data_IF_717747141922
#
_entry.id   IF_717747141922
#
_cell.length_a   1.000
_cell.length_b   1.000
_cell.length_c   1.000
_cell.angle_alpha   90.00
_cell.angle_beta   90.00
_cell.angle_gamma   90.00
#
_symmetry.space_group_name_H-M   'P 1'
#
loop_
_entity.id
_entity.type
_entity.pdbx_description
1 polymer ?
#
# COMPACT_ATOMS: atom_id res chain seq x y z
N UNK A 1 28.49 4.41 17.75
CA UNK A 1 26.87 4.79 17.62
C UNK A 1 25.94 3.99 17.31
N UNK A 2 24.94 3.82 17.09
CA UNK A 2 23.77 2.78 17.20
C UNK A 2 23.26 3.50 15.23
N UNK A 3 22.98 2.86 14.78
CA UNK A 3 22.69 2.95 13.05
C UNK A 3 21.11 3.71 13.55
N UNK A 4 21.30 4.81 12.55
CA UNK A 4 19.89 5.58 12.48
C UNK A 4 19.24 4.50 11.43
N UNK A 5 17.60 5.11 11.89
CA UNK A 5 16.40 4.56 10.51
C UNK A 5 15.44 6.04 10.64
N UNK A 6 15.27 6.39 9.41
CA UNK A 6 14.77 7.56 8.93
C UNK A 6 13.52 6.96 8.80
N UNK A 7 12.14 7.36 9.65
CA UNK A 7 10.54 7.30 8.92
C UNK A 7 10.34 8.57 8.75
N UNK A 8 10.18 7.96 7.06
CA UNK A 8 9.95 9.54 6.45
C UNK A 8 8.46 9.57 5.63
N UNK A 9 7.79 10.97 5.31
CA UNK A 9 6.66 11.04 4.86
C UNK A 9 6.65 9.60 3.60
N UNK A 10 7.51 9.35 3.09
CA UNK A 10 7.31 8.56 1.67
C UNK A 10 7.62 7.30 2.23
N UNK A 11 7.98 6.65 3.58
CA UNK A 11 7.43 5.71 4.23
C UNK A 11 6.20 5.11 4.56
N UNK A 12 5.68 6.46 5.03
CA UNK A 12 4.15 6.43 5.68
C UNK A 12 3.00 6.42 4.06
N UNK A 13 3.62 7.00 3.31
CA UNK A 13 3.14 6.84 1.90
C UNK A 13 2.73 5.42 1.66
N UNK A 14 3.79 4.95 1.29
CA UNK A 14 4.06 3.31 1.33
C UNK A 14 3.75 2.42 2.06
N UNK A 15 3.87 2.57 3.31
CA UNK A 15 2.76 1.84 3.76
C UNK A 15 1.33 1.62 3.51
N UNK A 16 0.78 2.92 3.39
CA UNK A 16 -1.01 3.29 3.46
C UNK A 16 -1.25 3.08 2.51
N UNK A 17 -0.16 2.70 1.36
CA UNK A 17 -0.77 2.91 -0.25
C UNK A 17 -0.86 0.94 -0.40
N UNK A 18 0.01 0.29 0.29
CA UNK A 18 0.51 -1.08 0.01
C UNK A 18 -0.68 -2.10 1.14
N UNK A 19 -0.88 -1.21 2.44
CA UNK A 19 -0.96 -2.03 3.39
C UNK A 19 -0.31 -3.43 3.56
N UNK A 20 0.58 -3.58 3.60
CA UNK A 20 1.72 -4.20 3.46
C UNK A 20 2.34 -4.40 4.73
N UNK A 21 2.27 -5.33 5.69
CA UNK A 21 2.65 -5.21 7.37
C UNK A 21 4.78 -5.70 7.03
N UNK A 22 4.83 -6.30 5.99
CA UNK A 22 6.27 -7.07 5.67
C UNK A 22 6.98 -6.07 5.15
N UNK A 23 6.39 -4.88 4.27
CA UNK A 23 7.17 -3.80 3.67
C UNK A 23 7.96 -3.16 5.04
N UNK A 24 7.33 -2.40 6.47
CA UNK A 24 8.01 -2.04 7.55
C UNK A 24 8.87 -2.91 8.20
N UNK A 25 8.64 -4.47 7.86
CA UNK A 25 9.91 -5.44 9.05
C UNK A 25 11.15 -5.06 7.93
N UNK A 26 10.93 -5.34 6.49
CA UNK A 26 11.68 -5.34 5.28
C UNK A 26 12.50 -3.79 5.29
N UNK A 27 11.87 -3.00 6.06
CA UNK A 27 12.55 -0.96 5.74
C UNK A 27 13.09 -1.00 6.81
N UNK A 28 12.70 -1.64 8.52
CA UNK A 28 13.67 -1.28 9.36
C UNK A 28 15.03 -2.35 9.39
N UNK A 29 14.83 -3.34 9.04
CA UNK A 29 15.26 -4.29 8.85
C UNK A 29 16.84 -3.56 7.91
N UNK A 30 16.38 -3.01 6.88
CA UNK A 30 17.31 -2.38 5.47
C UNK A 30 17.46 -3.81 4.55
N UNK A 31 16.76 -4.23 4.46
CA UNK A 31 16.98 -5.31 3.65
C UNK A 31 17.07 -4.45 1.98
N UNK A 32 17.97 -4.51 1.32
CA UNK A 32 18.25 -4.14 0.37
C UNK A 32 17.29 -3.88 -0.82
N UNK A 33 16.69 -2.76 -1.22
CA UNK A 33 15.62 -2.25 -2.49
C UNK A 33 16.26 -3.03 -3.31
N UNK A 34 15.18 -3.73 -4.26
CA UNK A 34 15.86 -3.91 -6.04
C UNK A 34 16.52 -2.43 -6.60
N UNK A 35 17.32 -2.24 -7.09
CA UNK A 35 17.59 -1.59 -7.93
C UNK A 35 16.27 -1.08 -9.00
N UNK A 36 15.68 -0.03 -8.87
CA UNK A 36 14.63 0.02 -10.21
C UNK A 36 15.77 0.61 -10.94
N UNK A 37 15.97 -0.11 -11.97
CA UNK A 37 16.57 0.32 -13.33
C UNK A 37 15.43 0.45 -14.58
N UNK A 38 13.73 0.89 -14.08
CA UNK A 38 12.75 1.12 -15.11
C UNK A 38 13.10 2.69 -15.41
N UNK A 39 12.91 2.79 -16.97
CA UNK A 39 13.10 3.95 -17.49
C UNK A 39 11.75 5.17 -17.35
N UNK A 40 10.48 4.04 -16.89
CA UNK A 40 9.48 4.71 -16.85
C UNK A 40 9.34 5.23 -15.27
N UNK A 41 9.81 4.66 -14.43
CA UNK A 41 10.32 5.32 -13.20
C UNK A 41 10.86 6.43 -13.24
N UNK A 42 11.98 6.70 -13.66
CA UNK A 42 12.99 8.15 -13.91
C UNK A 42 11.60 8.85 -14.21
N UNK A 43 10.78 8.15 -15.76
CA UNK A 43 10.45 9.34 -16.44
C UNK A 43 9.12 10.26 -15.38
N UNK A 44 8.42 9.26 -14.64
CA UNK A 44 7.17 9.58 -13.49
C UNK A 44 8.44 10.57 -12.53
N UNK A 45 9.49 10.43 -12.44
CA UNK A 45 10.17 11.01 -11.16
C UNK A 45 10.64 12.53 -11.52
N UNK A 46 11.04 12.60 -12.50
CA UNK A 46 11.34 13.71 -13.88
C UNK A 46 10.43 14.53 -14.03
N UNK A 47 9.18 14.13 -14.67
CA UNK A 47 7.67 14.57 -14.50
C UNK A 47 7.50 15.43 -13.06
N UNK A 48 7.23 14.47 -11.84
CA UNK A 48 6.88 15.00 -10.89
C UNK A 48 7.65 15.92 -10.40
N UNK A 49 9.17 16.01 -10.47
CA UNK A 49 9.88 17.30 -10.34
C UNK A 49 9.93 18.71 -10.65
N UNK A 50 9.76 18.64 -12.23
CA UNK A 50 9.63 19.56 -13.05
C UNK A 50 8.02 20.32 -13.16
N UNK A 51 6.98 19.81 -12.75
CA UNK A 51 5.90 20.36 -12.51
C UNK A 51 5.88 21.31 -10.81
N UNK A 52 6.60 20.11 -10.01
CA UNK A 52 6.75 20.88 -8.82
C UNK A 52 7.74 22.41 -8.35
N UNK A 53 8.89 22.17 -9.81
CA UNK A 53 9.73 23.58 -10.30
C UNK A 53 8.28 24.67 -11.10
N UNK A 54 7.30 24.53 -11.75
CA UNK A 54 6.58 25.33 -12.47
C UNK A 54 5.87 25.70 -11.49
N UNK A 55 4.95 24.69 -10.68
CA UNK A 55 4.03 25.20 -9.48
C UNK A 55 4.75 25.86 -8.61
N UNK A 56 5.83 25.87 -7.99
CA UNK A 56 6.96 26.66 -7.64
C UNK A 56 6.89 27.93 -8.14
N UNK A 57 7.52 28.08 -9.36
CA UNK A 57 7.77 29.65 -10.02
C UNK A 57 6.34 30.11 -10.04
N UNK A 58 5.08 29.93 -9.92
CA UNK A 58 3.89 30.24 -10.36
C UNK A 58 3.67 30.97 -8.81
N UNK A 59 3.98 30.40 -8.08
CA UNK A 59 4.02 30.89 -6.24
C UNK A 59 4.72 31.98 -6.63
N UNK A 60 5.97 32.03 -6.75
CA UNK A 60 7.06 32.40 -6.61
C UNK A 60 6.69 34.34 -7.18
N UNK A 61 5.74 34.15 -8.17
CA UNK A 61 5.20 35.56 -9.21
C UNK A 61 4.34 35.79 -7.99
N UNK A 62 3.26 35.12 -7.90
CA UNK A 62 2.33 35.99 -7.09
C UNK A 62 2.68 36.38 -5.46
N UNK A 63 3.34 35.56 -5.02
CA UNK A 63 3.59 35.92 -3.48
C UNK A 63 5.20 36.42 -3.22
N UNK A 64 6.15 36.55 -4.20
CA UNK A 64 7.30 37.70 -4.00
C UNK A 64 7.89 37.06 -2.83
N UNK A 65 8.37 38.11 -2.12
CA UNK A 65 9.81 38.14 -1.04
C UNK A 65 8.27 37.56 0.31
N UNK A 66 7.05 37.05 0.09
CA UNK A 66 6.38 36.57 1.27
C UNK A 66 6.90 34.89 0.86
N UNK A 67 7.02 34.47 0.44
CA UNK A 67 7.76 33.03 0.13
C UNK A 67 9.01 32.97 -0.26
N UNK A 68 9.22 31.68 0.26
CA UNK A 68 10.72 30.99 0.26
C UNK A 68 10.76 30.00 -0.33
N UNK A 69 11.79 29.43 -0.98
CA UNK A 69 12.33 28.19 -1.34
C UNK A 69 12.86 27.65 -0.89
N UNK A 70 13.55 26.73 -0.01
CA UNK A 70 14.71 26.39 0.70
C UNK A 70 15.86 25.15 -0.54
N UNK A 71 16.23 26.18 -1.44
CA UNK A 71 17.37 24.93 -2.35
C UNK A 71 18.12 23.89 -1.68
N UNK A 72 18.23 22.77 -2.70
CA UNK A 72 19.50 21.61 -2.12
C UNK A 72 20.93 22.32 -2.51
N UNK A 73 21.91 22.20 -1.39
CA UNK A 73 23.04 22.49 -1.87
C UNK A 73 23.52 21.05 -1.84
N UNK A 74 24.17 21.13 -3.20
CA UNK A 74 24.98 19.70 -3.88
C UNK A 74 25.88 19.36 -3.31
N UNK A 75 26.75 20.72 -2.08
CA UNK A 75 27.98 20.60 -2.03
C UNK A 75 28.64 19.86 -0.67
N UNK A 76 26.99 19.86 0.18
CA UNK A 76 26.64 18.94 1.41
C UNK A 76 26.54 17.73 1.31
N UNK A 77 27.15 16.72 2.36
CA UNK A 77 26.75 15.20 2.54
C UNK A 77 24.98 15.56 2.83
N UNK A 78 24.64 14.62 2.92
CA UNK A 78 23.16 14.01 2.91
C UNK A 78 22.27 14.78 4.19
N UNK A 79 22.71 13.87 5.43
CA UNK A 79 22.72 14.74 6.75
C UNK A 79 23.06 15.87 7.07
N UNK A 80 23.95 16.60 6.81
CA UNK A 80 24.04 18.21 6.62
C UNK A 80 23.06 19.16 5.80
N UNK A 81 22.66 18.83 5.03
CA UNK A 81 21.64 19.28 3.46
C UNK A 81 20.43 19.12 4.69
N UNK A 82 20.27 18.12 5.17
CA UNK A 82 19.27 17.82 6.03
C UNK A 82 18.51 18.53 7.24
N UNK A 83 20.10 18.97 7.77
CA UNK A 83 20.05 19.42 9.17
C UNK A 83 20.18 21.28 9.08
N UNK A 84 20.78 21.58 7.58
CA UNK A 84 20.71 22.99 7.61
C UNK A 84 18.87 22.97 7.28
N UNK A 85 18.33 22.72 6.18
CA UNK A 85 17.26 22.80 5.71
C UNK A 85 16.27 22.80 6.69
N UNK A 86 16.70 21.95 7.60
CA UNK A 86 15.47 21.74 9.04
C UNK A 86 15.94 23.04 9.90
N UNK A 87 17.05 23.55 9.86
CA UNK A 87 16.97 25.04 10.74
C UNK A 87 16.66 26.01 9.86
N UNK A 88 16.88 26.40 8.42
CA UNK A 88 16.07 26.84 7.92
C UNK A 88 14.96 26.87 7.62
N UNK A 89 14.14 25.84 7.64
CA UNK A 89 12.37 26.00 8.16
C UNK A 89 12.51 26.37 9.46
N UNK A 90 12.97 26.64 10.27
CA UNK A 90 12.44 26.67 11.21
C UNK A 90 12.42 28.26 11.85
N UNK A 91 13.58 28.87 11.17
CA UNK A 91 14.17 30.15 11.13
C UNK A 91 12.77 30.68 10.21
N UNK A 92 12.60 30.43 9.49
CA UNK A 92 11.39 31.07 8.49
C UNK A 92 9.69 30.71 9.14
N UNK A 93 9.86 29.59 9.64
CA UNK A 93 8.56 29.95 10.61
C UNK A 93 8.43 30.85 11.79
N UNK A 94 9.63 31.00 12.56
CA UNK A 94 9.90 32.18 13.26
C UNK A 94 9.50 33.33 12.73
N UNK A 95 9.99 33.71 11.81
CA UNK A 95 9.82 35.04 10.77
C UNK A 95 8.42 35.23 10.49
N UNK A 96 7.43 33.90 10.63
CA UNK A 96 6.49 34.20 10.28
C UNK A 96 6.44 34.30 8.65
N UNK A 97 6.90 33.61 7.88
CA UNK A 97 7.15 33.44 5.85
C UNK A 97 5.77 33.06 5.49
N UNK A 98 4.90 33.57 4.49
CA UNK A 98 3.66 33.15 4.13
C UNK A 98 3.44 31.65 3.69
N UNK A 99 4.78 31.72 3.03
CA UNK A 99 4.97 30.43 2.08
C UNK A 99 6.24 29.51 2.33
N UNK A 100 6.46 28.75 2.84
CA UNK A 100 8.02 27.88 2.99
C UNK A 100 7.78 26.50 2.29
N UNK A 101 8.30 26.85 0.71
CA UNK A 101 8.67 25.19 -0.27
C UNK A 101 9.79 24.51 0.26
N UNK A 102 9.61 23.29 0.24
CA UNK A 102 11.47 22.40 0.55
C UNK A 102 11.16 22.68 1.84
N UNK A 103 10.65 22.25 2.45
CA UNK A 103 10.60 22.31 4.00
C UNK A 103 11.47 21.17 4.49
N UNK A 104 12.28 20.84 5.73
CA UNK A 104 12.30 19.59 6.45
C UNK A 104 11.28 19.86 8.27
N UNK A 105 10.85 19.08 8.60
CA UNK A 105 10.33 19.12 9.77
C UNK A 105 11.21 17.88 10.46
N UNK A 106 12.05 17.69 11.66
CA UNK A 106 12.98 17.45 12.36
C UNK A 106 11.91 16.80 13.80
N UNK A 107 11.64 15.78 14.32
CA UNK A 107 11.20 15.68 15.49
C UNK A 107 11.68 16.14 16.76
N UNK A 108 11.25 16.89 17.69
CA UNK A 108 12.37 17.77 18.92
C UNK A 108 11.74 16.72 19.96
N UNK A 109 11.36 17.23 21.39
CA UNK A 109 11.37 16.94 22.78
C UNK A 109 10.09 16.16 22.68
N UNK A 110 9.05 16.56 22.64
CA UNK A 110 7.85 15.37 22.59
C UNK A 110 8.05 14.38 21.79
N UNK A 111 8.20 14.55 20.52
CA UNK A 111 8.69 13.24 19.46
C UNK A 111 9.88 11.80 19.90
N UNK A 112 10.76 13.05 20.71
CA UNK A 112 12.14 12.36 20.72
C UNK A 112 11.86 11.95 22.38
N UNK A 113 11.20 12.24 23.34
CA UNK A 113 10.32 11.16 24.28
C UNK A 113 9.95 10.18 23.81
N UNK A 114 8.92 10.28 23.14
CA UNK A 114 8.07 9.06 22.43
C UNK A 114 9.02 8.20 21.84
N UNK A 115 9.89 8.55 20.96
CA UNK A 115 10.88 7.75 20.05
C UNK A 115 12.01 6.90 21.10
N UNK A 116 12.30 7.50 22.54
CA UNK A 116 13.33 6.65 23.54
C UNK A 116 12.55 5.90 24.35
N UNK A 117 11.10 6.28 24.90
CA UNK A 117 9.93 5.29 25.09
C UNK A 117 10.07 3.62 24.15
N UNK A 118 9.64 4.03 23.13
CA UNK A 118 9.46 3.25 22.19
C UNK A 118 10.71 2.15 21.50
N UNK A 119 12.34 2.96 21.74
CA UNK A 119 13.66 2.07 21.60
C UNK A 119 13.82 1.64 23.00
N UNK A 120 13.60 2.25 23.96
CA UNK A 120 13.54 1.22 25.13
C UNK A 120 12.78 -0.23 25.65
N UNK A 121 11.42 0.05 25.15
CA UNK A 121 10.36 -1.11 25.12
C UNK A 121 10.84 -2.06 24.44
N UNK A 122 10.59 -1.93 22.93
CA UNK A 122 11.45 -2.76 21.96
C UNK A 122 12.71 -3.26 22.25
N UNK A 123 14.10 -2.54 22.97
CA UNK A 123 15.32 -2.70 22.79
C UNK A 123 15.91 -3.12 21.34
N UNK A 124 15.48 -1.93 20.66
CA UNK A 124 16.39 -2.04 18.98
C UNK A 124 17.21 -1.65 19.33
N UNK A 125 17.89 -2.19 18.11
CA UNK A 125 19.82 -2.31 17.42
C UNK A 125 19.94 -0.78 17.08
N UNK A 126 19.14 -0.27 16.44
CA UNK A 126 19.10 1.03 15.73
C UNK A 126 18.47 2.12 17.05
N UNK A 127 18.82 3.32 16.43
CA UNK A 127 17.55 4.93 16.52
C UNK A 127 16.83 4.83 15.54
N UNK A 128 15.66 5.44 15.95
CA UNK A 128 14.63 5.60 15.02
C UNK A 128 14.63 7.64 14.59
N UNK A 129 15.01 7.82 13.97
CA UNK A 129 14.70 9.36 13.58
C UNK A 129 13.50 9.68 12.62
N UNK A 130 12.37 9.98 13.19
CA UNK A 130 11.35 10.36 12.50
C UNK A 130 11.34 11.88 11.81
N UNK A 131 11.36 12.28 10.37
CA UNK A 131 11.34 13.25 9.56
C UNK A 131 10.38 13.15 8.47
N UNK A 132 10.09 14.73 8.36
CA UNK A 132 9.03 14.93 7.63
C UNK A 132 9.71 15.99 6.81
N UNK A 133 8.95 16.08 4.84
CA UNK A 133 9.77 16.71 3.71
C UNK A 133 8.67 17.13 3.17
N UNK A 134 7.61 17.94 3.52
CA UNK A 134 6.83 18.51 2.93
C UNK A 134 6.87 19.40 1.61
N UNK A 135 6.23 19.43 0.38
CA UNK A 135 6.63 20.56 -0.16
C UNK A 135 6.21 21.89 -0.12
N UNK A 136 5.42 22.24 0.59
CA UNK A 136 5.20 23.16 1.04
C UNK A 136 3.98 23.21 2.46
N UNK A 137 4.71 24.66 3.43
CA UNK A 137 3.96 25.26 4.55
C UNK A 137 3.15 26.37 4.60
N UNK A 138 1.78 26.40 4.89
CA UNK A 138 1.16 27.80 4.80
C UNK A 138 1.24 28.29 5.85
N UNK A 139 1.26 29.53 6.17
CA UNK A 139 1.21 30.11 7.61
C UNK A 139 -0.35 30.56 7.26
N UNK A 140 -1.07 30.46 8.72
CA UNK A 140 -2.45 30.67 8.52
C UNK A 140 -2.25 32.08 9.99
N UNK A 141 -2.96 32.90 9.90
CA UNK A 141 -2.83 33.90 10.86
C UNK A 141 -4.50 33.83 11.96
N UNK A 142 -4.53 33.90 13.20
CA UNK A 142 -5.49 34.33 14.30
C UNK A 142 -5.36 32.75 15.20
N UNK A 143 -4.63 31.98 15.08
CA UNK A 143 -4.35 30.96 16.13
C UNK A 143 -2.63 31.03 16.56
N UNK A 144 -3.19 31.11 18.08
CA UNK A 144 -2.00 31.00 18.76
C UNK A 144 -1.14 29.69 19.08
N UNK A 145 -0.04 30.13 19.18
CA UNK A 145 1.16 28.95 18.89
C UNK A 145 2.41 29.53 19.53
N UNK A 146 3.46 28.34 19.27
CA UNK A 146 4.99 28.56 19.51
C UNK A 146 5.53 30.00 18.91
N UNK A 147 5.07 29.90 17.64
CA UNK A 147 5.38 31.40 16.56
C UNK A 147 4.89 33.01 17.06
N UNK A 148 3.82 32.42 17.90
CA UNK A 148 3.10 33.75 17.94
C UNK A 148 1.55 33.54 17.43
N UNK A 149 0.79 34.31 17.15
CA UNK A 149 -0.78 34.82 17.00
C UNK A 149 -0.51 33.69 14.96
N UNK A 150 -0.36 33.00 14.95
CA UNK A 150 -0.21 32.33 13.49
C UNK A 150 0.11 30.70 13.77
N UNK A 151 -0.28 29.80 12.88
CA UNK A 151 0.11 28.36 12.98
C UNK A 151 0.89 28.49 11.40
N UNK A 152 1.52 27.23 11.27
CA UNK A 152 1.73 26.72 9.78
C UNK A 152 0.24 25.43 9.58
N UNK A 153 -0.03 25.22 7.71
CA UNK A 153 -0.30 24.29 8.00
C UNK A 153 0.40 23.56 6.80
N UNK A 154 0.26 22.23 6.21
CA UNK A 154 0.90 21.26 5.48
C UNK A 154 0.48 21.29 4.35
N UNK A 155 0.94 21.84 3.02
CA UNK A 155 0.83 21.49 1.78
C UNK A 155 2.00 20.58 1.10
N UNK A 156 1.14 19.17 0.09
CA UNK A 156 2.08 18.53 -0.36
C UNK A 156 1.57 17.89 -1.80
N UNK A 157 2.47 18.52 -3.17
CA UNK A 157 2.02 18.13 -4.56
C UNK A 157 1.71 16.71 -4.57
N UNK A 158 0.76 16.56 -5.60
CA UNK A 158 0.98 15.36 -5.94
C UNK A 158 0.11 15.52 -7.66
N UNK A 159 0.88 14.31 -8.34
CA UNK A 159 0.99 13.97 -10.10
C UNK A 159 -0.70 14.07 -10.01
N UNK A 160 -1.36 13.09 -9.01
CA UNK A 160 -2.79 12.97 -9.04
C UNK A 160 -4.03 13.61 -9.39
N UNK A 161 -5.03 13.30 -10.10
CA UNK A 161 -6.42 14.04 -10.12
C UNK A 161 -7.19 13.98 -8.71
N UNK A 162 -6.99 12.97 -8.04
CA UNK A 162 -7.49 12.67 -6.88
C UNK A 162 -7.05 12.84 -5.98
N UNK A 163 -7.88 12.94 -4.66
CA UNK A 163 -7.08 12.38 -2.89
C UNK A 163 -6.86 10.99 -3.47
N UNK A 164 -5.31 10.55 -2.80
CA UNK A 164 -5.92 9.02 -2.16
C UNK A 164 -5.62 9.00 -0.60
N UNK A 165 -6.16 8.36 0.21
CA UNK A 165 -5.85 7.89 1.99
C UNK A 165 -4.42 8.16 2.07
N UNK A 166 -3.59 7.00 1.45
CA UNK A 166 -2.18 7.05 1.62
C UNK A 166 -1.27 8.56 1.33
N UNK A 167 -2.15 9.63 0.53
CA UNK A 167 -1.53 11.06 0.71
C UNK A 167 -1.74 11.63 1.64
N UNK A 168 -3.24 11.50 2.01
CA UNK A 168 -3.89 11.86 3.19
C UNK A 168 -2.49 11.50 4.59
N UNK A 169 -1.95 10.61 4.75
CA UNK A 169 -1.34 10.27 5.88
C UNK A 169 -0.59 10.63 5.88
N UNK A 170 0.15 11.08 4.40
CA UNK A 170 1.35 11.38 4.56
C UNK A 170 1.53 12.59 4.91
N UNK A 171 0.42 13.20 4.70
CA UNK A 171 0.25 15.12 4.92
C UNK A 171 -0.32 15.28 6.57
N UNK A 172 -1.00 14.48 6.92
CA UNK A 172 -1.27 13.96 8.48
C UNK A 172 0.41 13.90 9.41
N UNK A 173 0.85 12.90 8.65
CA UNK A 173 2.01 12.94 9.13
C UNK A 173 3.21 13.82 9.53
N UNK A 174 3.78 14.95 8.04
CA UNK A 174 3.68 15.79 8.02
C UNK A 174 3.16 16.93 9.27
N UNK A 175 1.93 17.21 9.22
CA UNK A 175 1.43 17.88 10.56
C UNK A 175 1.61 17.36 12.13
N UNK A 176 1.88 16.11 12.39
CA UNK A 176 1.64 15.52 13.26
C UNK A 176 3.45 16.43 13.96
N UNK A 177 4.25 16.03 12.92
CA UNK A 177 5.61 16.87 13.39
C UNK A 177 5.45 18.16 13.67
N UNK A 178 4.84 18.96 12.93
CA UNK A 178 4.42 20.03 13.04
C UNK A 178 4.07 20.51 13.92
N UNK A 179 3.01 19.87 14.71
CA UNK A 179 2.44 19.86 16.04
C UNK A 179 3.20 20.17 16.93
N UNK A 180 4.56 19.52 17.23
CA UNK A 180 5.46 19.58 17.70
C UNK A 180 6.74 20.64 17.39
N UNK A 181 6.76 21.06 16.60
CA UNK A 181 6.88 22.81 16.50
C UNK A 181 6.36 23.44 16.62
N UNK A 182 5.41 23.67 16.21
CA UNK A 182 4.55 25.02 16.90
C UNK A 182 3.45 24.94 18.14
N UNK A 183 3.58 23.43 18.72
CA UNK A 183 2.61 23.13 19.79
C UNK A 183 1.25 23.44 19.77
N UNK A 184 0.91 23.13 18.35
CA UNK A 184 -0.45 23.07 18.04
C UNK A 184 -1.07 22.29 16.87
N UNK A 185 -1.32 21.35 17.05
CA UNK A 185 -1.96 20.10 15.69
C UNK A 185 -2.97 21.14 14.39
N UNK A 186 -2.51 21.29 13.60
CA UNK A 186 -2.93 22.46 12.36
C UNK A 186 -5.04 21.58 12.43
N UNK A 187 -5.70 22.24 12.15
CA UNK A 187 -6.83 21.54 12.09
C UNK A 187 -7.26 20.91 10.63
N UNK A 188 -6.43 21.35 9.45
CA UNK A 188 -6.52 21.09 8.04
C UNK A 188 -5.17 20.09 7.20
N UNK A 189 -4.88 19.66 6.76
CA UNK A 189 -3.57 19.64 6.07
C UNK A 189 -4.04 19.79 3.88
N UNK A 190 -3.33 19.88 3.06
CA UNK A 190 -3.69 20.14 1.51
C UNK A 190 -3.10 19.24 0.84
N UNK A 191 -3.60 18.34 -0.10
CA UNK A 191 -2.95 17.92 -1.28
C UNK A 191 -3.38 19.05 -2.20
N UNK A 192 -2.28 19.45 -3.40
CA UNK A 192 -2.30 20.09 -4.01
C UNK A 192 -2.08 19.92 -5.54
N UNK A 193 -3.60 19.18 -5.81
CA UNK A 193 -3.60 18.30 -7.12
C UNK A 193 -3.87 18.88 -8.39
N UNK A 194 -3.45 18.13 -9.39
CA UNK A 194 -3.91 18.56 -10.86
C UNK A 194 -4.96 18.09 -11.28
N UNK A 195 -5.50 18.87 -12.19
CA UNK A 195 -6.60 18.79 -12.97
C UNK A 195 -6.29 18.57 -14.65
N UNK A 196 -7.28 18.10 -15.38
CA UNK A 196 -7.01 17.60 -16.54
C UNK A 196 -6.70 18.61 -17.36
N UNK A 197 -6.81 19.63 -16.97
CA UNK A 197 -6.37 20.87 -17.94
C UNK A 197 -5.35 21.18 -17.56
N UNK A 198 -3.95 20.47 -15.86
CA UNK A 198 -2.89 20.90 -16.05
C UNK A 198 -2.62 22.35 -14.77
N UNK A 199 -3.71 22.87 -14.40
CA UNK A 199 -3.90 23.60 -13.18
C UNK A 199 -3.99 22.87 -12.38
N UNK A 200 -3.75 23.59 -10.96
CA UNK A 200 -3.87 23.07 -9.97
C UNK A 200 -4.57 23.35 -9.14
N UNK A 201 -5.69 22.28 -8.05
CA UNK A 201 -6.32 22.60 -7.61
C UNK A 201 -6.00 22.16 -5.67
N UNK A 202 -6.40 23.26 -4.93
CA UNK A 202 -6.31 22.75 -3.47
C UNK A 202 -7.25 21.54 -2.96
N UNK A 203 -7.11 21.15 -2.51
CA UNK A 203 -7.79 19.78 -1.74
C UNK A 203 -7.40 19.77 -0.76
N UNK A 204 -8.15 20.59 0.56
CA UNK A 204 -8.33 20.60 1.94
C UNK A 204 -8.71 19.06 2.24
N UNK A 205 -8.32 18.64 3.64
CA UNK A 205 -9.12 17.46 4.43
C UNK A 205 -8.65 17.94 5.73
N UNK A 206 -9.63 17.91 7.26
CA UNK A 206 -9.76 18.08 8.23
C UNK A 206 -8.80 17.24 8.82
N UNK A 207 -7.88 17.27 9.51
CA UNK A 207 -6.86 16.23 10.16
C UNK A 207 -7.21 15.18 11.49
N UNK A 208 -8.57 16.00 11.78
CA UNK A 208 -9.55 15.09 13.20
C UNK A 208 -9.70 13.31 12.58
N UNK A 209 -9.60 13.46 11.11
CA UNK A 209 -9.97 12.54 10.72
C UNK A 209 -8.56 11.35 10.45
N UNK A 210 -7.52 11.80 10.64
CA UNK A 210 -6.72 11.01 9.86
C UNK A 210 -5.45 10.34 10.98
N UNK A 211 -5.44 11.17 11.84
CA UNK A 211 -4.48 11.65 13.13
C UNK A 211 -4.62 10.27 13.86
N UNK A 212 -5.42 10.07 14.37
CA UNK A 212 -5.86 8.59 15.24
C UNK A 212 -5.52 8.11 14.68
N UNK A 213 -5.69 7.66 12.77
CA UNK A 213 -5.00 6.11 12.24
C UNK A 213 -3.64 6.08 12.47
N UNK A 214 -2.92 7.60 12.45
CA UNK A 214 -1.52 8.06 12.12
C UNK A 214 -1.00 7.21 13.59
N UNK A 215 -1.50 7.74 14.66
CA UNK A 215 -1.16 7.69 15.86
C UNK A 215 -0.61 6.16 16.18
N UNK A 216 -2.14 5.66 16.17
CA UNK A 216 -2.14 4.24 16.25
C UNK A 216 -1.44 3.38 15.43
N UNK A 217 -1.01 3.45 14.46
CA UNK A 217 -0.02 3.14 13.45
C UNK A 217 1.50 3.23 14.18
N UNK A 218 1.98 4.24 14.61
CA UNK A 218 3.38 5.30 14.88
C UNK A 218 3.68 4.19 16.40
N UNK A 219 2.21 4.17 17.01
CA UNK A 219 2.55 3.89 18.52
C UNK A 219 2.09 2.07 18.82
N UNK A 220 1.64 1.73 17.77
CA UNK A 220 1.27 0.28 18.01
C UNK A 220 1.81 -0.65 17.27
N UNK A 221 1.09 -0.52 15.79
CA UNK A 221 1.42 -1.90 14.29
C UNK A 221 3.10 -1.32 14.05
N UNK A 222 3.46 -0.36 13.72
CA UNK A 222 4.62 -0.13 13.05
C UNK A 222 5.94 -1.24 14.31
N UNK A 223 5.70 -1.27 15.37
CA UNK A 223 6.54 -2.01 16.19
C UNK A 223 6.25 -3.60 16.57
N UNK A 224 4.67 -3.99 16.58
CA UNK A 224 4.56 -4.85 16.59
C UNK A 224 5.40 -5.90 15.36
N UNK A 225 5.00 -5.28 13.83
CA UNK A 225 6.04 -5.80 12.93
C UNK A 225 7.39 -5.93 13.12
N UNK A 226 8.11 -5.30 13.89
CA UNK A 226 9.80 -5.22 14.12
C UNK A 226 9.89 -6.55 14.69
N UNK A 227 8.70 -6.88 15.66
CA UNK A 227 8.99 -8.42 16.59
C UNK A 227 8.25 -9.43 16.39
N UNK A 228 7.34 -9.58 15.16
CA UNK A 228 6.47 -10.44 14.78
C UNK A 228 7.89 -11.57 14.33
N UNK A 229 7.61 -12.47 14.88
CA UNK A 229 8.47 -14.09 14.05
C UNK A 229 7.93 -14.30 13.35
N UNK A 230 7.04 -14.40 13.16
CA UNK A 230 6.15 -15.49 11.76
C UNK A 230 6.85 -14.13 10.53
N UNK A 231 7.01 -12.74 10.50
CA UNK A 231 7.13 -12.58 9.49
C UNK A 231 5.91 -12.62 8.43
N UNK A 232 4.90 -12.63 8.79
CA UNK A 232 3.73 -12.69 7.69
C UNK A 232 3.31 -11.52 6.52
N UNK A 233 4.11 -12.32 5.36
CA UNK A 233 3.69 -11.94 4.00
C UNK A 233 2.67 -12.66 3.20
N UNK A 234 2.57 -12.05 1.92
CA UNK A 234 1.55 -12.55 1.34
C UNK A 234 1.72 -11.69 0.09
N UNK A 235 2.72 -12.48 -1.55
CA UNK A 235 2.35 -12.08 -2.66
C UNK A 235 1.25 -11.83 -3.23
N UNK A 236 0.83 -10.63 -3.95
CA UNK A 236 -0.48 -10.11 -4.51
C UNK A 236 -0.22 -9.22 -5.28
N UNK A 237 -1.17 -8.28 -5.89
CA UNK A 237 -1.22 -7.31 -6.38
C UNK A 237 -0.38 -6.03 -6.04
N UNK A 238 -0.43 -5.48 -4.62
CA UNK A 238 -0.05 -4.62 -3.91
C UNK A 238 0.99 -4.81 -4.20
N UNK A 239 1.93 -5.72 -4.77
CA UNK A 239 3.15 -5.68 -4.37
C UNK A 239 3.83 -5.26 -5.75
N UNK A 240 3.00 -4.80 -6.79
CA UNK A 240 3.22 -4.30 -8.02
C UNK A 240 4.17 -2.76 -7.58
N UNK A 241 5.30 -2.34 -8.32
CA UNK A 241 5.86 -1.46 -8.12
C UNK A 241 6.57 -1.39 -6.64
N UNK A 242 6.43 -2.33 -6.04
CA UNK A 242 7.50 -2.67 -4.28
C UNK A 242 8.79 -2.36 -4.56
N UNK A 243 9.40 -1.91 -3.96
CA UNK A 243 10.69 -1.64 -4.43
C UNK A 243 11.91 -3.03 -3.30
N UNK A 244 10.58 -3.79 -2.83
CA UNK A 244 11.03 -5.47 -1.80
C UNK A 244 10.42 -6.49 -3.18
N UNK A 245 9.71 -6.43 -3.92
CA UNK A 245 9.12 -7.40 -4.66
C UNK A 245 9.84 -8.31 -5.16
N UNK A 246 11.01 -8.14 -5.74
CA UNK A 246 11.90 -9.27 -6.22
C UNK A 246 12.05 -10.11 -4.53
N UNK A 247 12.98 -9.43 -3.60
CA UNK A 247 12.85 -10.14 -2.12
C UNK A 247 12.06 -11.33 -1.69
N UNK A 248 11.01 -10.42 -1.65
CA UNK A 248 9.42 -11.20 -1.17
C UNK A 248 9.62 -12.20 -2.33
N UNK A 249 9.55 -12.34 -3.44
CA UNK A 249 8.88 -13.47 -4.75
C UNK A 249 10.38 -14.77 -4.35
N UNK A 250 11.40 -14.26 -4.45
CA UNK A 250 12.53 -14.90 -4.19
C UNK A 250 11.94 -15.73 -3.03
N UNK A 251 12.07 -15.13 -1.87
CA UNK A 251 11.86 -15.76 -0.46
C UNK A 251 10.62 -17.01 -0.67
N UNK A 252 9.23 -16.34 -1.38
CA UNK A 252 8.74 -17.11 -1.08
C UNK A 252 8.35 -18.27 -2.40
N UNK A 253 9.32 -18.45 -3.36
CA UNK A 253 9.89 -19.47 -4.42
C UNK A 253 10.80 -20.71 -3.48
N UNK A 254 11.74 -20.07 -2.72
CA UNK A 254 12.59 -20.87 -1.97
C UNK A 254 12.02 -21.54 -0.55
N UNK A 255 10.78 -20.77 0.03
CA UNK A 255 9.97 -20.85 1.10
C UNK A 255 9.30 -22.27 0.85
N UNK A 256 8.82 -22.31 -0.76
CA UNK A 256 7.23 -22.71 -0.94
C UNK A 256 6.36 -22.41 -0.46
N UNK A 257 5.98 -20.92 -0.50
CA UNK A 257 5.32 -20.07 0.84
C UNK A 257 3.95 -20.35 0.06
N UNK A 258 2.65 -20.32 0.61
CA UNK A 258 1.11 -20.44 0.20
C UNK A 258 0.73 -19.24 -0.71
N UNK A 259 1.16 -17.79 -0.77
CA UNK A 259 1.11 -17.36 -1.85
C UNK A 259 1.44 -17.53 -3.25
N UNK A 260 2.19 -18.42 -3.27
CA UNK A 260 2.22 -19.24 -5.02
C UNK A 260 0.85 -19.69 -5.71
N UNK A 261 -0.18 -19.75 -4.32
CA UNK A 261 -1.06 -20.52 -5.32
C UNK A 261 -2.23 -19.49 -5.91
N UNK A 262 -2.60 -19.75 -7.09
CA UNK A 262 -3.24 -18.48 -7.99
C UNK A 262 -4.49 -18.78 -7.15
N UNK A 263 -4.99 -17.56 -6.81
CA UNK A 263 -6.57 -16.89 -6.05
C UNK A 263 -6.16 -17.16 -4.54
N UNK A 264 -5.25 -17.66 -4.24
CA UNK A 264 -5.26 -17.71 -2.82
C UNK A 264 -5.49 -15.95 -2.12
N UNK A 265 -6.20 -15.44 -0.82
CA UNK A 265 -6.31 -14.42 -0.55
C UNK A 265 -5.31 -14.29 0.77
N UNK A 266 -5.02 -13.66 0.59
CA UNK A 266 -4.27 -13.17 2.46
C UNK A 266 -5.18 -13.38 3.14
N UNK A 267 -6.36 -13.16 3.72
CA UNK A 267 -7.46 -14.14 4.45
C UNK A 267 -7.22 -15.66 4.57
N UNK A 268 -7.26 -16.19 3.59
CA UNK A 268 -7.65 -17.85 3.08
C UNK A 268 -6.01 -18.26 3.74
N UNK A 269 -4.95 -17.57 3.12
CA UNK A 269 -3.36 -17.90 3.86
C UNK A 269 -3.01 -17.74 5.04
N UNK A 270 -3.52 -16.38 5.71
CA UNK A 270 -3.71 -16.45 7.68
C UNK A 270 -4.49 -17.47 8.24
N UNK A 271 -5.71 -18.19 7.33
CA UNK A 271 -6.54 -18.93 8.05
C UNK A 271 -5.34 -20.24 7.97
N UNK A 272 -5.24 -20.34 6.87
CA UNK A 272 -4.08 -22.09 6.45
C UNK A 272 -2.92 -22.06 7.61
N UNK A 273 -2.06 -20.81 8.03
CA UNK A 273 -1.28 -20.70 8.72
C UNK A 273 -1.97 -20.91 10.76
N UNK A 274 -2.84 -20.55 10.83
CA UNK A 274 -3.75 -21.22 12.10
C UNK A 274 -3.75 -22.73 11.86
N UNK A 275 -4.23 -23.33 10.66
CA UNK A 275 -4.37 -24.93 10.78
C UNK A 275 -2.98 -25.51 10.60
N UNK A 276 -2.09 -24.74 11.12
CA UNK A 276 -0.50 -25.32 10.96
C UNK A 276 0.37 -25.64 9.47
N UNK A 277 -0.23 -25.31 8.73
CA UNK A 277 -0.05 -25.20 7.47
C UNK A 277 0.86 -23.88 7.01
N UNK A 278 2.26 -23.65 6.51
CA UNK A 278 2.96 -22.90 6.27
C UNK A 278 3.64 -22.81 5.11
N UNK A 279 3.79 -24.03 4.44
CA UNK A 279 3.72 -23.87 3.10
C UNK A 279 3.28 -24.69 2.11
N UNK A 280 3.87 -25.17 0.56
CA UNK A 280 2.72 -26.18 0.15
C UNK A 280 3.03 -27.37 0.39
N UNK A 281 4.04 -27.84 0.35
CA UNK A 281 4.34 -28.98 0.52
C UNK A 281 3.68 -29.42 2.13
N UNK A 282 3.56 -28.91 2.93
CA UNK A 282 2.36 -29.40 4.28
C UNK A 282 1.39 -29.04 3.82
N UNK A 283 0.61 -27.79 3.30
CA UNK A 283 -0.74 -28.31 2.53
C UNK A 283 -0.94 -29.33 2.06
N UNK A 284 0.08 -29.89 0.64
CA UNK A 284 -0.39 -30.89 -0.14
C UNK A 284 -0.47 -32.26 0.25
N UNK A 285 0.26 -32.32 2.04
CA UNK A 285 -0.38 -33.55 2.79
C UNK A 285 -1.85 -33.37 3.80
N UNK A 286 -2.38 -32.44 3.61
CA UNK A 286 -3.74 -32.02 4.29
C UNK A 286 -4.95 -32.66 3.60
N UNK A 287 -5.63 -33.13 4.37
CA UNK A 287 -6.63 -34.26 4.41
C UNK A 287 -8.00 -33.20 4.92
N UNK A 288 -9.22 -33.52 4.40
CA UNK A 288 -10.52 -32.54 4.96
C UNK A 288 -10.47 -32.75 6.45
N UNK A 289 -10.18 -33.71 6.95
CA UNK A 289 -10.35 -33.66 8.93
C UNK A 289 -9.59 -32.60 9.03
N UNK A 290 -8.32 -32.22 8.68
CA UNK A 290 -7.48 -31.36 9.16
C UNK A 290 -8.26 -29.81 9.12
N UNK A 291 -8.71 -29.97 8.88
CA UNK A 291 -9.77 -28.32 8.43
C UNK A 291 -11.56 -28.09 9.37
N UNK A 292 -11.41 -29.14 10.00
CA UNK A 292 -12.28 -29.16 11.43
C UNK A 292 -12.20 -28.48 12.26
N UNK A 293 -10.98 -28.40 13.07
CA UNK A 293 -10.45 -28.73 14.40
C UNK A 293 -10.77 -26.41 14.47
N UNK A 294 -10.20 -25.84 13.88
CA UNK A 294 -10.32 -24.34 13.84
C UNK A 294 -11.23 -23.28 13.02
N UNK A 295 -12.31 -23.01 13.71
CA UNK A 295 -13.06 -22.13 12.27
C UNK A 295 -12.31 -20.85 12.59
N UNK A 296 -11.93 -20.54 11.18
CA UNK A 296 -11.56 -18.66 10.78
C UNK A 296 -12.37 -18.17 10.84
N UNK A 297 -13.00 -17.00 11.35
CA UNK A 297 -13.97 -16.07 10.70
C UNK A 297 -13.68 -15.54 9.58
N UNK A 298 -15.20 -16.00 8.45
CA UNK A 298 -15.16 -15.97 7.22
C UNK A 298 -14.27 -16.14 6.05
N UNK A 299 -13.90 -17.66 7.01
CA UNK A 299 -12.86 -18.50 5.79
C UNK A 299 -13.57 -20.24 5.94
N UNK A 300 -14.40 -20.33 5.16
CA UNK A 300 -15.20 -21.80 5.09
C UNK A 300 -13.81 -22.90 5.11
N UNK A 301 -13.70 -23.92 5.63
CA UNK A 301 -12.92 -25.09 4.99
C UNK A 301 -13.26 -25.31 3.84
N UNK A 302 -14.59 -25.63 3.29
CA UNK A 302 -14.43 -25.71 1.56
C UNK A 302 -14.24 -24.80 0.77
N UNK A 303 -13.78 -23.71 1.43
CA UNK A 303 -13.14 -22.53 0.56
C UNK A 303 -11.33 -23.08 0.54
N UNK A 304 -11.11 -23.57 1.14
CA UNK A 304 -9.71 -24.26 1.56
C UNK A 304 -9.35 -25.47 0.66
N UNK A 305 -9.81 -26.22 0.47
CA UNK A 305 -9.93 -27.66 0.25
C UNK A 305 -8.67 -27.17 -1.49
N UNK A 306 -9.83 -26.68 -2.28
CA UNK A 306 -9.17 -26.36 -3.56
C UNK A 306 -7.44 -26.42 -3.59
N UNK A 307 -7.21 -25.25 -2.73
CA UNK A 307 -5.96 -24.97 -2.70
C UNK A 307 -4.99 -26.26 -1.94
N UNK A 308 -5.63 -27.48 -1.45
CA UNK A 308 -4.72 -28.68 -1.07
C UNK A 308 -4.55 -29.26 -2.72
N UNK A 309 -5.22 -29.54 -3.33
CA UNK A 309 -5.76 -30.13 -4.93
C UNK A 309 -4.58 -29.11 -5.48
N UNK A 310 -4.60 -27.88 -5.52
CA UNK A 310 -3.70 -27.08 -6.19
C UNK A 310 -2.18 -27.27 -5.88
N UNK A 311 -1.81 -27.20 -4.53
CA UNK A 311 -0.59 -27.93 -3.34
C UNK A 311 -0.09 -29.36 -4.22
N UNK A 312 -0.97 -30.07 -3.91
CA UNK A 312 -0.43 -31.28 -5.01
C UNK A 312 -0.40 -31.19 -6.36
N UNK A 313 -0.77 -30.84 -6.87
CA UNK A 313 -0.76 -30.71 -8.19
C UNK A 313 0.78 -29.82 -8.59
N UNK A 314 1.23 -29.14 -8.25
CA UNK A 314 1.92 -28.11 -8.02
C UNK A 314 3.34 -28.79 -7.32
N UNK A 315 3.66 -29.62 -6.83
CA UNK A 315 4.75 -30.69 -5.62
C UNK A 315 4.73 -31.60 -7.06
N UNK A 316 3.93 -32.22 -7.29
CA UNK A 316 3.71 -33.56 -8.14
C UNK A 316 3.81 -33.37 -9.84
N UNK A 317 4.00 -32.00 -10.33
CA UNK A 317 3.88 -31.71 -11.40
C UNK A 317 2.40 -32.53 -11.94
N UNK A 318 1.72 -32.92 -11.55
CA UNK A 318 0.17 -33.93 -12.15
C UNK A 318 -0.59 -32.60 -12.19
N UNK A 319 -1.53 -32.71 -13.19
CA UNK A 319 -2.95 -32.40 -13.16
C UNK A 319 -3.87 -32.92 -11.90
N UNK A 320 -4.04 -32.44 -10.89
CA UNK A 320 -5.41 -33.19 -10.24
C UNK A 320 -6.70 -32.45 -9.98
N UNK A 321 -8.00 -33.74 -10.74
CA UNK A 321 -9.23 -33.28 -10.28
C UNK A 321 -10.17 -32.72 -9.34
N UNK A 322 -10.64 -31.85 -9.17
CA UNK A 322 -11.53 -31.78 -7.98
C UNK A 322 -12.25 -32.59 -8.51
N UNK A 323 -12.92 -33.80 -8.04
CA UNK A 323 -14.20 -34.50 -7.99
C UNK A 323 -15.47 -33.60 -7.81
N UNK A 324 -16.35 -33.99 -8.48
CA UNK A 324 -17.36 -32.97 -8.62
C UNK A 324 -18.23 -33.25 -7.71
N UNK A 325 -18.85 -32.36 -6.76
CA UNK A 325 -19.55 -32.04 -5.79
C UNK A 325 -21.03 -33.05 -6.26
N UNK A 326 -21.49 -33.09 -6.99
CA UNK A 326 -22.39 -33.79 -7.33
C UNK A 326 -21.86 -35.46 -7.94
N UNK A 327 -23.18 -36.08 -7.09
CA UNK A 327 -23.25 -37.26 -7.35
C UNK A 327 -22.74 -37.68 -9.16
N UNK A 328 -21.87 -38.31 -9.64
CA UNK A 328 -21.87 -38.83 -10.65
C UNK A 328 -22.81 -39.15 -11.86
N UNK A 329 -23.79 -39.71 -11.03
CA UNK A 329 -25.29 -40.27 -11.40
C UNK A 329 -25.70 -38.34 -11.87
N UNK A 330 -26.11 -37.80 -10.88
CA UNK A 330 -26.84 -36.27 -11.59
C UNK A 330 -25.79 -35.70 -12.74
N UNK A 331 -24.49 -35.88 -12.66
CA UNK A 331 -23.65 -35.06 -13.76
C UNK A 331 -23.66 -35.90 -15.32
N UNK A 332 -24.48 -37.69 -15.15
CA UNK A 332 -24.62 -37.89 -16.00
C UNK A 332 -26.37 -37.52 -16.81
N UNK A 333 -27.25 -37.59 -15.56
CA UNK A 333 -28.60 -36.91 -15.73
C UNK A 333 -28.52 -35.75 -16.39
N UNK A 334 -27.60 -34.67 -15.87
CA UNK A 334 -27.81 -33.16 -16.51
C UNK A 334 -26.87 -33.22 -18.10
N UNK A 335 -26.13 -34.25 -18.36
CA UNK A 335 -25.72 -34.76 -19.13
C UNK A 335 -26.02 -35.21 -20.44
N UNK A 336 -27.25 -35.98 -20.19
CA UNK A 336 -28.74 -36.64 -20.84
C UNK A 336 -29.29 -36.05 -21.34
N UNK A 337 -29.65 -35.06 -20.71
CA UNK A 337 -30.84 -34.03 -20.65
C UNK A 337 -30.22 -32.88 -21.94
N UNK A 338 -28.95 -32.86 -21.62
CA UNK A 338 -28.22 -31.56 -23.20
C UNK A 338 -28.23 -32.48 -24.12
N UNK A 339 -28.12 -33.32 -24.13
CA UNK A 339 -27.64 -34.30 -25.09
C UNK A 339 -29.44 -34.79 -26.11
N UNK A 340 -30.01 -34.38 -25.54
CA UNK A 340 -31.53 -34.42 -26.07
C UNK A 340 -32.16 -33.51 -26.61
N UNK A 341 -31.47 -32.66 -26.22
CA UNK A 341 -31.94 -30.88 -26.18
C UNK A 341 -31.14 -30.47 -27.55
N UNK A 342 -30.12 -31.08 -27.84
CA UNK A 342 -29.08 -30.88 -29.27
C UNK A 342 -29.86 -31.29 -30.01
N UNK A 343 -30.22 -32.81 -30.10
CA UNK A 343 -30.74 -33.63 -30.97
C UNK A 343 -32.20 -32.78 -31.53
N UNK A 344 -33.01 -32.77 -30.54
CA UNK A 344 -34.23 -31.83 -30.85
C UNK A 344 -33.88 -30.60 -31.61
N UNK A 345 -33.20 -29.55 -31.12
CA UNK A 345 -32.68 -28.58 -32.14
C UNK A 345 -32.59 -29.02 -33.40
N UNK A 346 -31.59 -29.95 -33.46
CA UNK A 346 -30.98 -30.18 -34.78
C UNK A 346 -31.83 -30.72 -35.79
N UNK A 347 -32.73 -31.42 -35.17
CA UNK A 347 -34.19 -32.27 -35.79
C UNK A 347 -35.22 -30.76 -36.60
N UNK A 348 -35.24 -30.05 -35.74
CA UNK A 348 -36.15 -28.89 -35.55
C UNK A 348 -35.27 -27.53 -36.78
N UNK A 349 -34.04 -27.65 -36.71
CA UNK A 349 -33.28 -27.11 -37.88
C UNK A 349 -33.43 -27.51 -39.26
N UNK A 350 -33.63 -28.87 -39.37
CA UNK A 350 -33.58 -29.84 -40.45
C UNK A 350 -34.99 -29.47 -41.43
N UNK A 351 -36.17 -29.47 -40.08
CA UNK A 351 -37.73 -29.20 -40.70
C UNK A 351 -37.62 -27.46 -40.80
N UNK A 352 -37.10 -26.76 -40.75
CA UNK A 352 -36.74 -25.01 -41.35
C UNK A 352 -36.00 -25.07 -42.76
N UNK A 353 -35.41 -25.72 -43.30
CA UNK A 353 -34.41 -26.28 -44.06
C UNK A 353 -33.60 -24.51 -44.45
N UNK A 354 -32.91 -24.52 -42.96
CA UNK A 354 -32.00 -23.30 -42.68
C UNK A 354 -30.35 -24.22 -43.26
N UNK A 355 -30.32 -24.09 -44.57
CA UNK A 355 -28.93 -24.50 -45.03
C UNK A 355 -28.17 -23.23 -44.90
N UNK A 356 -27.72 -23.31 -43.98
CA UNK A 356 -26.06 -22.36 -43.70
C UNK A 356 -24.38 -22.93 -42.98
N UNK A 357 -23.85 -23.45 -43.62
CA UNK A 357 -22.62 -23.77 -42.92
C UNK A 357 -21.97 -23.46 -41.96
N UNK A 358 -21.90 -23.33 -40.82
CA UNK A 358 -21.02 -23.58 -39.54
C UNK A 358 -21.05 -24.07 -38.61
N UNK A 359 -19.49 -24.84 -38.43
CA UNK A 359 -19.18 -26.27 -38.02
C UNK A 359 -20.22 -26.55 -36.57
N UNK A 360 -20.26 -27.38 -35.51
CA UNK A 360 -19.93 -27.07 -34.17
C UNK A 360 -18.99 -26.68 -33.87
N UNK A 361 -19.16 -25.80 -32.90
CA UNK A 361 -17.60 -25.52 -32.15
C UNK A 361 -17.38 -26.80 -30.92
N UNK A 362 -16.60 -27.32 -30.81
CA UNK A 362 -16.65 -27.98 -29.55
C UNK A 362 -16.25 -26.69 -28.60
N UNK A 363 -16.60 -26.90 -27.13
CA UNK A 363 -15.92 -26.41 -25.79
C UNK A 363 -16.20 -24.74 -25.74
N UNK A 364 -17.06 -24.55 -25.32
CA UNK A 364 -17.07 -23.44 -24.29
C UNK A 364 -17.85 -24.16 -23.03
N UNK A 365 -17.80 -24.87 -21.68
CA UNK A 365 -17.56 -24.86 -20.70
C UNK A 365 -16.69 -23.90 -20.08
N UNK A 366 -16.90 -22.67 -19.96
CA UNK A 366 -17.48 -21.67 -19.10
C UNK A 366 -17.85 -20.45 -19.33
N UNK A 367 -18.84 -19.83 -19.37
CA UNK A 367 -19.43 -18.59 -18.84
C UNK A 367 -20.84 -18.57 -18.77
N UNK A 368 -21.54 -18.13 -17.86
CA UNK A 368 -22.70 -17.58 -17.36
C UNK A 368 -23.29 -18.46 -16.34
N UNK A 369 -22.85 -18.46 -15.20
CA UNK A 369 -23.32 -18.62 -13.39
C UNK A 369 -22.72 -17.34 -13.31
N UNK A 370 -23.31 -16.06 -13.23
CA UNK A 370 -23.50 -14.66 -12.44
C UNK A 370 -24.05 -13.50 -13.54
N UNK A 371 -24.84 -13.86 -13.66
CA UNK A 371 -25.84 -12.59 -13.65
C UNK A 371 -27.42 -12.48 -13.57
N UNK A 372 -27.66 -12.71 -12.66
CA UNK A 372 -29.00 -12.54 -11.87
C UNK A 372 -28.86 -11.06 -11.09
N UNK A 373 -29.02 -9.95 -11.47
CA UNK A 373 -29.63 -9.08 -11.23
C UNK A 373 -30.72 -8.13 -12.58
N UNK A 374 -31.96 -8.22 -12.65
CA UNK A 374 -32.98 -7.27 -12.90
C UNK A 374 -34.01 -8.08 -12.40
#
# INVERSE_FOLDING_TARGET
>A
MKKRRFIAGSFIYQYFQRKCPFYVSLFLQNVKKASVQDELERYFIDYGVSREEAYFHALKKEFGNRMVILEKDPTLSFEEELARRGEETEFWMKKGKTIICHGILQARDGIQQFQRQMENQYRLPFEICFRGEPDILFRRDGISSAFGNYIYEVGDLKSSYHSKFCQHMQVTYYSWLLEDCQKVLPPSGYLILQNRKEEYSLCSFPLEETIWTLRHFLEEEIWEWFWEKDNFYHIGSHCRGCPYAEHCSEKAISEGDLSLLPGLKRAQKKALWRYGFRNLEELAKAREEDFKVHAYPGVSAEQLYPFVIMSQSQIMQEVYYRPPKKNPQQVIEELTIYVELDQEYRAFRKHLHLHHQSEPLFLEICKDEYLGVS
#
